data_IF_147873676985
#
_entry.id   IF_147873676985
#
_cell.length_a   1.000
_cell.length_b   1.000
_cell.length_c   1.000
_cell.angle_alpha   90.00
_cell.angle_beta   90.00
_cell.angle_gamma   90.00
#
_symmetry.space_group_name_H-M   'P 1'
#
loop_
_entity.id
_entity.type
_entity.pdbx_description
1 polymer ?
#
# COMPACT_ATOMS: atom_id res chain seq x y z
N UNK A 1 -20.89 -31.95 25.33
CA UNK A 1 -21.11 -30.91 25.56
C UNK A 1 -20.23 -30.38 26.59
N UNK A 2 -19.11 -29.33 26.23
CA UNK A 2 -18.47 -28.59 27.37
C UNK A 2 -19.02 -27.66 27.20
N UNK A 3 -18.98 -27.08 28.74
CA UNK A 3 -19.83 -25.39 28.37
C UNK A 3 -18.72 -23.90 28.20
N UNK A 4 -19.71 -23.34 27.33
CA UNK A 4 -18.99 -21.97 27.01
C UNK A 4 -18.81 -20.96 28.45
N UNK A 5 -16.90 -21.38 28.14
CA UNK A 5 -16.67 -20.37 29.12
C UNK A 5 -16.56 -18.57 28.96
N UNK A 6 -17.32 -18.44 30.10
CA UNK A 6 -17.74 -17.07 30.15
C UNK A 6 -16.58 -16.01 29.59
N UNK A 7 -16.55 -14.88 28.15
CA UNK A 7 -15.96 -14.27 27.89
C UNK A 7 -15.72 -13.11 29.28
N UNK A 8 -14.70 -12.70 29.90
CA UNK A 8 -14.00 -11.49 30.32
C UNK A 8 -15.08 -10.12 29.75
N UNK A 9 -15.02 -9.25 30.46
CA UNK A 9 -15.61 -8.32 30.14
C UNK A 9 -14.40 -7.30 28.99
N UNK A 10 -14.60 -6.48 27.64
CA UNK A 10 -14.14 -5.67 27.28
C UNK A 10 -13.67 -4.63 27.95
N UNK A 11 -12.81 -4.00 28.18
CA UNK A 11 -12.49 -3.02 28.77
C UNK A 11 -11.28 -2.07 28.30
N UNK A 12 -11.46 -2.20 26.86
CA UNK A 12 -10.46 -1.36 25.95
C UNK A 12 -11.48 -0.81 24.79
N UNK A 13 -10.67 0.28 24.36
CA UNK A 13 -11.38 0.74 22.94
C UNK A 13 -10.73 0.26 21.88
N UNK A 14 -11.72 -0.45 21.00
CA UNK A 14 -11.38 -1.09 19.48
C UNK A 14 -9.73 -0.63 19.26
N UNK A 15 -9.46 0.54 19.21
CA UNK A 15 -8.40 1.25 19.18
C UNK A 15 -7.42 0.67 20.07
N UNK A 16 -7.14 0.82 21.42
CA UNK A 16 -6.33 0.25 22.07
C UNK A 16 -6.40 -1.57 22.23
N UNK A 17 -7.25 -1.87 21.55
CA UNK A 17 -6.87 -3.43 21.81
C UNK A 17 -6.16 -4.10 20.25
N UNK A 18 -6.58 -3.17 19.54
CA UNK A 18 -5.22 -3.49 17.87
C UNK A 18 -3.90 -2.95 18.36
N UNK A 19 -3.74 -1.26 18.88
CA UNK A 19 -2.37 -1.00 19.37
C UNK A 19 -1.23 -1.98 20.17
N UNK A 20 -2.33 -2.98 21.43
CA UNK A 20 -1.89 -3.94 21.84
C UNK A 20 -1.69 -5.22 21.14
N UNK A 21 -2.84 -5.60 20.59
CA UNK A 21 -2.60 -6.95 19.67
C UNK A 21 -0.94 -6.49 18.37
N UNK A 22 -1.12 -5.57 18.10
CA UNK A 22 0.52 -5.27 17.27
C UNK A 22 1.31 -4.98 17.99
N UNK A 23 1.61 -4.44 18.95
CA UNK A 23 2.76 -4.89 20.04
C UNK A 23 3.23 -5.60 20.28
N UNK A 24 2.58 -6.65 20.89
CA UNK A 24 2.41 -8.26 21.16
C UNK A 24 3.25 -8.96 20.29
N UNK A 25 2.80 -8.56 18.73
CA UNK A 25 3.48 -9.50 17.72
C UNK A 25 4.72 -8.76 17.03
N UNK A 26 4.99 -7.63 17.74
CA UNK A 26 6.37 -6.91 17.85
C UNK A 26 6.94 -7.60 18.88
N UNK A 27 6.76 -8.32 20.01
CA UNK A 27 7.77 -8.70 20.83
C UNK A 27 7.90 -9.94 20.57
N UNK A 28 7.15 -10.60 19.21
CA UNK A 28 7.23 -12.22 19.19
C UNK A 28 6.00 -12.57 20.06
N UNK A 29 5.14 -12.16 20.39
CA UNK A 29 4.52 -12.88 21.59
C UNK A 29 2.67 -13.19 20.65
N UNK A 30 3.39 -14.11 20.13
CA UNK A 30 2.13 -14.48 19.08
C UNK A 30 1.06 -14.86 19.61
N UNK A 31 0.97 -16.29 20.72
CA UNK A 31 -0.24 -16.72 21.39
C UNK A 31 -0.75 -15.60 22.13
N UNK A 32 -0.57 -14.57 23.10
CA UNK A 32 -1.05 -13.62 23.76
C UNK A 32 -1.77 -12.81 22.31
N UNK A 33 -1.09 -12.34 21.68
CA UNK A 33 -1.84 -11.90 20.76
C UNK A 33 -3.08 -12.79 19.82
N UNK A 34 -3.31 -13.73 20.00
CA UNK A 34 -4.22 -14.97 19.69
C UNK A 34 -5.25 -14.69 20.70
N UNK A 35 -4.71 -15.00 22.11
CA UNK A 35 -5.76 -14.70 23.09
C UNK A 35 -6.39 -13.24 22.80
N UNK A 36 -5.78 -12.15 22.78
CA UNK A 36 -6.55 -10.65 22.89
C UNK A 36 -7.31 -11.02 21.30
N UNK A 37 -7.17 -11.13 20.22
CA UNK A 37 -7.83 -11.24 18.96
C UNK A 37 -9.45 -11.95 19.65
N UNK A 38 -9.27 -12.98 19.99
CA UNK A 38 -9.96 -13.95 20.35
C UNK A 38 -11.27 -13.38 21.42
N UNK A 39 -11.02 -12.59 22.24
CA UNK A 39 -11.80 -11.47 22.78
C UNK A 39 -12.57 -10.39 22.43
N UNK A 40 -12.31 -9.49 21.18
CA UNK A 40 -12.56 -9.41 20.17
C UNK A 40 -13.77 -9.77 19.36
N UNK A 41 -14.01 -11.38 19.01
CA UNK A 41 -14.52 -12.10 18.72
C UNK A 41 -16.05 -11.72 19.65
N UNK A 42 -17.44 -11.21 19.24
CA UNK A 42 -18.53 -11.34 19.55
C UNK A 42 -19.00 -10.02 19.97
N UNK A 43 -18.24 -8.49 19.47
CA UNK A 43 -18.94 -7.28 19.40
C UNK A 43 -18.98 -7.44 18.04
N UNK A 44 -20.46 -6.64 17.92
CA UNK A 44 -20.79 -6.18 16.18
C UNK A 44 -19.19 -5.57 15.69
N UNK A 45 -19.00 -4.74 16.25
CA UNK A 45 -18.51 -3.77 15.69
C UNK A 45 -16.75 -3.97 15.37
N UNK A 46 -16.52 -5.03 15.97
CA UNK A 46 -15.45 -5.68 16.27
C UNK A 46 -15.00 -6.88 15.51
N UNK A 47 -16.57 -7.43 15.42
CA UNK A 47 -16.49 -8.67 15.04
C UNK A 47 -15.15 -9.46 13.44
N UNK A 48 -15.49 -8.28 12.46
CA UNK A 48 -15.04 -8.57 11.23
C UNK A 48 -13.39 -8.21 11.00
N UNK A 49 -12.82 -6.88 12.08
CA UNK A 49 -11.49 -6.82 11.95
C UNK A 49 -10.31 -7.91 12.92
N UNK A 50 -11.48 -8.61 14.26
CA UNK A 50 -10.97 -10.14 15.00
C UNK A 50 -10.73 -11.22 13.90
N UNK A 51 -11.68 -11.38 13.11
CA UNK A 51 -11.18 -12.43 11.77
C UNK A 51 -10.77 -12.42 11.12
N UNK A 52 -10.29 -11.03 10.52
CA UNK A 52 -9.34 -10.69 9.67
C UNK A 52 -7.93 -11.28 10.62
N UNK A 53 -8.03 -10.47 11.38
CA UNK A 53 -6.11 -10.59 12.61
C UNK A 53 -6.22 -11.73 12.80
N UNK A 54 -7.18 -12.95 13.19
CA UNK A 54 -7.13 -14.47 13.68
C UNK A 54 -6.85 -14.97 12.09
N UNK A 55 -7.10 -14.92 11.32
CA UNK A 55 -6.77 -15.32 10.02
C UNK A 55 -5.03 -15.29 9.64
N UNK A 56 -5.03 -13.88 9.79
CA UNK A 56 -3.44 -13.30 9.23
C UNK A 56 -2.37 -14.46 10.30
N UNK A 57 -2.87 -14.59 11.13
CA UNK A 57 -1.74 -15.01 12.60
C UNK A 57 -2.07 -16.12 12.72
N UNK A 58 -3.36 -16.83 12.32
CA UNK A 58 -3.40 -18.44 12.06
C UNK A 58 -2.00 -19.14 10.73
N UNK A 59 -2.53 -17.82 9.71
CA UNK A 59 -1.71 -18.02 8.50
C UNK A 59 -0.37 -18.26 8.51
N UNK A 60 0.03 -16.91 9.34
CA UNK A 60 1.77 -16.76 9.68
C UNK A 60 1.78 -17.67 10.65
N UNK A 61 1.40 -18.47 11.33
CA UNK A 61 1.34 -19.97 12.41
C UNK A 61 1.38 -20.92 11.62
N UNK A 62 1.26 -21.27 10.24
CA UNK A 62 0.94 -22.46 9.35
C UNK A 62 0.24 -22.87 9.83
N UNK A 63 -0.89 -22.59 10.51
CA UNK A 63 -2.32 -23.44 10.92
C UNK A 63 -3.25 -23.15 9.76
N UNK A 64 -3.13 -23.74 8.48
CA UNK A 64 -3.71 -23.29 7.65
C UNK A 64 -5.07 -23.62 8.17
N UNK A 65 -5.61 -25.00 8.52
CA UNK A 65 -7.46 -25.41 8.46
C UNK A 65 -7.41 -24.31 9.85
N UNK A 66 -7.05 -23.65 10.70
CA UNK A 66 -7.70 -22.80 11.57
C UNK A 66 -7.73 -21.71 10.56
N UNK A 67 -7.28 -20.66 9.91
CA UNK A 67 -6.81 -19.83 9.50
C UNK A 67 -8.50 -20.11 8.62
N UNK A 68 -8.39 -21.19 7.73
CA UNK A 68 -9.22 -21.24 6.83
C UNK A 68 -10.72 -20.96 7.17
N UNK A 69 -11.27 -21.48 8.52
CA UNK A 69 -12.01 -21.57 9.33
C UNK A 69 -12.53 -19.91 9.26
N UNK A 70 -11.59 -19.14 9.40
CA UNK A 70 -12.01 -17.71 9.90
C UNK A 70 -12.04 -16.66 8.65
N UNK A 71 -11.06 -17.42 7.56
CA UNK A 71 -11.60 -16.75 6.14
C UNK A 71 -13.03 -17.02 5.27
N UNK A 72 -13.45 -18.43 5.55
CA UNK A 72 -14.28 -18.88 5.19
C UNK A 72 -15.59 -18.26 5.94
N UNK A 73 -15.38 -18.09 7.40
CA UNK A 73 -16.77 -17.05 7.84
C UNK A 73 -16.59 -15.38 7.69
N UNK A 74 -15.54 -14.97 7.18
CA UNK A 74 -15.11 -13.29 6.31
C UNK A 74 -15.95 -13.74 4.96
N UNK A 75 -15.78 -14.60 4.36
CA UNK A 75 -16.26 -14.28 3.47
C UNK A 75 -17.84 -15.14 3.15
N UNK A 76 -18.80 -15.45 4.12
CA UNK A 76 -19.96 -15.75 4.51
C UNK A 76 -20.23 -14.31 4.81
N UNK A 77 -19.41 -13.25 5.74
CA UNK A 77 -20.38 -12.49 6.15
C UNK A 77 -20.34 -11.22 5.25
N UNK A 78 -19.59 -11.30 3.90
CA UNK A 78 -19.22 -10.43 2.96
C UNK A 78 -18.54 -10.99 1.83
N UNK A 79 -19.97 -11.90 1.32
CA UNK A 79 -19.67 -12.62 -0.16
C UNK A 79 -19.51 -11.51 -1.33
N UNK A 80 -19.91 -10.52 -1.15
CA UNK A 80 -19.42 -9.50 -2.52
C UNK A 80 -18.45 -8.65 -1.97
N UNK A 81 -17.53 -8.84 -0.85
CA UNK A 81 -16.31 -8.04 -0.89
C UNK A 81 -15.02 -9.17 -1.69
N UNK A 82 -14.33 -8.42 -3.16
CA UNK A 82 -12.79 -9.39 -3.07
C UNK A 82 -12.08 -10.11 -2.23
N UNK A 83 -12.10 -8.93 -1.22
CA UNK A 83 -10.34 -9.15 -0.48
C UNK A 83 -11.13 -10.44 0.72
N UNK A 84 -12.64 -10.21 1.13
CA UNK A 84 -12.33 -11.51 1.83
C UNK A 84 -13.09 -12.64 0.52
N UNK A 85 -12.76 -12.57 -0.06
CA UNK A 85 -12.95 -13.76 -1.29
C UNK A 85 -11.11 -14.22 -1.46
N UNK A 86 -10.58 -13.16 -1.88
CA UNK A 86 -9.35 -13.61 -2.11
C UNK A 86 -8.29 -13.93 -1.03
N UNK A 87 -8.70 -13.67 -0.02
CA UNK A 87 -8.23 -13.89 1.32
C UNK A 87 -8.50 -15.58 1.32
N UNK A 88 -10.03 -15.74 1.75
CA UNK A 88 -10.55 -17.36 1.55
C UNK A 88 -9.62 -18.15 0.59
N UNK A 89 -9.62 -17.79 -0.84
CA UNK A 89 -8.64 -18.51 -1.29
C UNK A 89 -7.24 -18.78 -1.63
N UNK A 90 -6.54 -17.84 -0.86
CA UNK A 90 -5.70 -17.83 -0.34
C UNK A 90 -5.54 -18.98 0.44
N UNK A 91 -5.81 -19.05 2.08
CA UNK A 91 -6.53 -20.06 2.87
C UNK A 91 -6.54 -21.59 2.48
N UNK A 92 -7.35 -21.76 1.70
CA UNK A 92 -7.87 -22.45 0.97
C UNK A 92 -6.20 -23.21 0.44
N UNK A 93 -5.55 -22.65 -0.68
CA UNK A 93 -4.31 -22.80 -1.53
C UNK A 93 -3.41 -23.24 -0.09
N UNK A 94 -3.21 -22.59 0.89
CA UNK A 94 -2.53 -22.68 2.06
C UNK A 94 -3.11 -24.31 2.89
N UNK A 95 -4.32 -24.51 2.93
CA UNK A 95 -4.90 -25.97 3.35
C UNK A 95 -4.72 -26.80 2.73
N UNK A 96 -4.09 -26.78 1.40
CA UNK A 96 -3.91 -27.60 0.17
C UNK A 96 -5.24 -28.45 -0.51
N UNK A 97 -6.17 -26.95 -0.69
CA UNK A 97 -7.51 -27.58 -1.44
C UNK A 97 -7.05 -26.36 -3.08
N UNK A 98 -6.55 -26.96 -3.28
CA UNK A 98 -6.00 -25.85 -4.66
C UNK A 98 -7.11 -25.26 -5.94
N UNK A 99 -8.18 -26.44 -6.22
CA UNK A 99 -9.43 -26.41 -6.94
C UNK A 99 -10.30 -25.54 -6.60
N UNK A 100 -10.74 -25.37 -5.16
CA UNK A 100 -11.16 -24.31 -4.37
C UNK A 100 -10.96 -23.35 -4.62
N UNK A 101 -9.72 -23.35 -4.37
CA UNK A 101 -9.09 -21.95 -3.88
C UNK A 101 -8.32 -21.06 -5.43
N UNK A 102 -9.17 -22.09 -6.83
CA UNK A 102 -8.78 -21.25 -8.08
C UNK A 102 -10.41 -21.08 -7.95
N UNK A 103 -11.63 -21.87 -7.78
CA UNK A 103 -12.71 -20.76 -8.10
C UNK A 103 -13.11 -20.32 -7.39
N UNK A 104 -12.78 -19.74 -6.11
CA UNK A 104 -12.75 -18.51 -5.24
C UNK A 104 -12.05 -17.66 -5.67
N UNK A 105 -10.66 -17.89 -6.35
CA UNK A 105 -10.16 -16.53 -6.61
C UNK A 105 -10.59 -16.32 -8.10
N UNK A 106 -10.87 -16.84 -8.91
CA UNK A 106 -11.89 -16.41 -10.00
C UNK A 106 -13.70 -15.85 -9.69
N UNK A 107 -13.67 -15.90 -8.54
CA UNK A 107 -14.98 -15.07 -7.88
C UNK A 107 -14.61 -14.12 -7.77
N UNK A 108 -13.38 -13.64 -6.78
CA UNK A 108 -12.92 -12.33 -6.22
C UNK A 108 -12.53 -11.70 -7.65
N UNK A 109 -12.46 -12.30 -8.52
CA UNK A 109 -11.54 -11.58 -9.53
C UNK A 109 -13.08 -10.89 -10.37
N UNK A 110 -13.98 -11.50 -10.48
CA UNK A 110 -15.03 -11.43 -10.96
C UNK A 110 -15.62 -10.09 -10.63
N UNK A 111 -15.53 -9.64 -9.03
CA UNK A 111 -15.62 -8.60 -8.10
C UNK A 111 -14.78 -7.83 -8.90
N UNK A 112 -13.26 -7.66 -8.89
CA UNK A 112 -12.64 -6.68 -8.78
C UNK A 112 -11.25 -7.32 -9.91
N UNK A 113 -11.39 -6.84 -10.90
CA UNK A 113 -10.35 -7.92 -12.03
C UNK A 113 -8.68 -7.30 -11.72
N UNK A 114 -8.52 -6.72 -10.66
CA UNK A 114 -7.06 -6.03 -10.46
C UNK A 114 -6.79 -6.49 -9.01
N UNK A 115 -7.30 -7.24 -8.55
CA UNK A 115 -6.98 -7.92 -7.33
C UNK A 115 -5.79 -8.82 -7.00
N UNK A 116 -4.90 -8.32 -7.19
CA UNK A 116 -3.55 -9.08 -6.75
C UNK A 116 -3.66 -10.27 -6.03
N UNK A 117 -4.07 -10.22 -5.04
CA UNK A 117 -4.27 -11.60 -4.53
C UNK A 117 -4.91 -12.82 -4.64
N UNK A 118 -5.95 -12.29 -5.35
CA UNK A 118 -6.26 -13.08 -6.07
C UNK A 118 -5.79 -13.79 -7.52
N UNK A 119 -5.56 -12.93 -8.10
CA UNK A 119 -4.20 -13.62 -9.39
C UNK A 119 -2.94 -13.81 -8.55
N UNK A 120 -2.67 -13.93 -7.77
CA UNK A 120 -1.50 -14.65 -7.18
C UNK A 120 -1.73 -16.12 -6.63
N UNK A 121 -3.55 -16.21 -6.11
CA UNK A 121 -3.74 -17.30 -6.00
C UNK A 121 -4.50 -18.34 -7.36
N UNK A 122 -4.38 -17.35 -8.37
CA UNK A 122 -5.00 -17.96 -9.21
C UNK A 122 -3.99 -18.56 -10.40
N UNK A 123 -2.78 -18.04 -10.27
CA UNK A 123 -1.84 -18.45 -11.18
C UNK A 123 -1.21 -19.69 -10.02
N UNK A 124 -1.28 -19.41 -9.03
CA UNK A 124 -0.63 -20.60 -8.14
C UNK A 124 -1.27 -22.19 -7.94
N UNK A 125 -2.31 -21.95 -8.64
CA UNK A 125 -3.28 -22.45 -7.95
C UNK A 125 -3.77 -23.56 -9.30
N UNK A 126 -3.35 -22.77 -10.69
CA UNK A 126 -3.87 -23.57 -12.21
C UNK A 126 -2.99 -24.45 -12.45
N UNK A 127 -3.33 -25.71 -12.47
CA UNK A 127 -2.32 -26.84 -12.85
C UNK A 127 -2.00 -26.56 -14.28
N UNK A 128 -0.64 -27.12 -14.67
CA UNK A 128 0.14 -27.06 -15.96
C UNK A 128 -0.58 -27.70 -16.86
N UNK A 129 -1.88 -28.53 -16.76
CA UNK A 129 -2.32 -29.70 -17.66
C UNK A 129 -3.52 -29.30 -18.20
N UNK A 130 -5.06 -28.76 -17.31
CA UNK A 130 -6.36 -28.46 -17.77
C UNK A 130 -6.73 -26.94 -17.65
N UNK A 131 -5.90 -25.91 -17.33
CA UNK A 131 -6.78 -24.64 -17.13
C UNK A 131 -5.72 -23.47 -17.16
N UNK A 132 -4.49 -23.89 -17.51
CA UNK A 132 -3.08 -23.00 -17.61
C UNK A 132 -3.21 -22.30 -18.99
N UNK A 133 -3.79 -22.32 -20.14
CA UNK A 133 -4.33 -21.00 -21.44
C UNK A 133 -5.02 -20.05 -20.93
N UNK A 134 -4.66 -18.88 -20.78
CA UNK A 134 -5.76 -17.73 -20.59
C UNK A 134 -5.19 -17.00 -19.97
N UNK A 135 -4.03 -16.84 -18.94
CA UNK A 135 -3.93 -16.26 -18.02
C UNK A 135 -2.79 -14.95 -17.84
N UNK A 136 -1.92 -14.98 -19.44
CA UNK A 136 -1.42 -14.67 -19.75
C UNK A 136 -1.41 -12.90 -19.04
N UNK A 137 -2.50 -12.75 -19.50
CA UNK A 137 -3.09 -11.24 -19.05
C UNK A 137 -3.24 -10.86 -17.79
N UNK A 138 -3.41 -12.16 -16.89
CA UNK A 138 -3.45 -11.80 -15.37
C UNK A 138 -1.79 -11.73 -14.85
N UNK A 139 -1.12 -12.49 -15.69
CA UNK A 139 0.27 -12.58 -15.17
C UNK A 139 1.28 -11.73 -15.30
N UNK A 140 0.81 -10.72 -16.53
CA UNK A 140 1.01 -9.48 -16.79
C UNK A 140 1.10 -7.77 -16.03
N UNK A 141 -0.76 -8.48 -15.66
CA UNK A 141 -0.84 -7.18 -14.90
C UNK A 141 -0.34 -7.48 -13.49
N UNK A 142 -0.26 -9.00 -12.51
CA UNK A 142 0.72 -8.98 -11.89
C UNK A 142 2.01 -8.12 -11.91
N UNK A 143 2.72 -8.33 -12.74
CA UNK A 143 4.20 -7.99 -12.90
C UNK A 143 4.47 -6.52 -13.02
N UNK A 144 2.85 -5.55 -13.25
CA UNK A 144 2.71 -4.35 -13.49
C UNK A 144 2.63 -4.01 -12.23
N UNK A 145 1.60 -4.49 -11.54
CA UNK A 145 0.89 -3.62 -10.58
C UNK A 145 1.21 -4.05 -9.28
N UNK A 146 1.89 -5.03 -9.17
CA UNK A 146 2.07 -6.59 -7.88
C UNK A 146 3.75 -5.92 -7.58
N UNK A 147 3.86 -6.74 -6.84
CA UNK A 147 5.79 -6.61 -6.47
C UNK A 147 6.27 -7.49 -7.17
N UNK A 148 7.28 -6.63 -8.02
CA UNK A 148 7.74 -7.54 -9.19
C UNK A 148 8.69 -8.63 -8.97
N UNK A 149 9.75 -8.55 -7.82
CA UNK A 149 10.37 -8.79 -7.06
C UNK A 149 9.69 -10.37 -6.30
N UNK A 150 8.70 -9.83 -5.66
CA UNK A 150 8.20 -11.15 -5.12
C UNK A 150 7.21 -12.14 -6.28
N UNK A 151 6.75 -11.49 -7.24
CA UNK A 151 5.59 -12.04 -8.05
C UNK A 151 6.16 -12.68 -9.13
N UNK A 152 7.64 -12.31 -9.18
CA UNK A 152 8.34 -12.71 -10.35
C UNK A 152 8.89 -14.18 -11.00
N UNK A 153 9.24 -14.72 -9.47
CA UNK A 153 9.01 -16.28 -9.34
C UNK A 153 8.05 -16.87 -9.78
N UNK A 154 6.51 -16.41 -9.24
CA UNK A 154 5.37 -17.58 -9.27
C UNK A 154 5.06 -16.77 -11.11
N UNK A 155 4.93 -15.72 -11.78
CA UNK A 155 5.04 -15.91 -13.01
C UNK A 155 6.08 -16.64 -13.92
N UNK A 156 6.98 -16.74 -13.10
CA UNK A 156 8.26 -17.53 -14.60
C UNK A 156 7.88 -18.91 -14.07
N UNK A 157 7.01 -19.35 -12.99
CA UNK A 157 6.67 -21.02 -12.84
C UNK A 157 5.85 -20.95 -13.73
N UNK A 158 4.27 -20.28 -13.70
CA UNK A 158 3.53 -20.15 -14.45
C UNK A 158 3.62 -20.28 -15.97
N UNK A 159 4.36 -19.33 -16.42
CA UNK A 159 4.70 -18.92 -17.67
C UNK A 159 5.76 -20.72 -18.17
N UNK A 160 7.11 -21.15 -17.47
CA UNK A 160 7.50 -22.41 -17.64
C UNK A 160 6.47 -23.44 -18.22
N UNK A 161 5.50 -23.68 -17.16
CA UNK A 161 4.36 -24.52 -17.26
C UNK A 161 3.28 -24.73 -18.43
N UNK A 162 2.96 -23.57 -18.83
CA UNK A 162 2.27 -22.92 -19.75
C UNK A 162 2.60 -23.11 -21.12
N UNK A 163 3.96 -22.84 -21.45
CA UNK A 163 4.49 -22.22 -22.38
C UNK A 163 5.10 -23.60 -23.37
N UNK A 164 4.42 -24.83 -23.56
CA UNK A 164 5.18 -25.83 -24.36
C UNK A 164 5.73 -26.04 -24.67
N UNK A 165 7.44 -25.92 -24.59
CA UNK A 165 8.29 -25.97 -25.31
C UNK A 165 9.08 -24.79 -25.92
N UNK A 166 7.59 -23.33 -26.39
CA UNK A 166 7.45 -21.88 -26.80
C UNK A 166 8.77 -21.00 -25.97
N UNK A 167 9.43 -20.58 -26.81
CA UNK A 167 9.97 -19.67 -25.68
C UNK A 167 9.18 -18.60 -25.24
N UNK A 168 9.69 -17.99 -23.67
CA UNK A 168 8.63 -17.24 -22.94
C UNK A 168 9.85 -16.73 -21.87
N UNK A 169 9.47 -15.39 -21.56
CA UNK A 169 10.22 -14.52 -20.86
C UNK A 169 9.53 -13.63 -20.10
N UNK A 170 10.19 -13.35 -19.22
CA UNK A 170 9.48 -11.76 -18.24
C UNK A 170 10.80 -10.41 -18.04
N UNK A 171 9.77 -9.53 -17.71
CA UNK A 171 10.80 -8.23 -17.51
C UNK A 171 10.18 -7.52 -16.53
N UNK A 172 11.28 -7.04 -15.93
CA UNK A 172 10.60 -5.74 -14.77
C UNK A 172 11.95 -4.83 -14.64
N UNK A 173 11.55 -3.48 -15.13
CA UNK A 173 11.98 -2.32 -14.60
C UNK A 173 11.80 -1.69 -13.18
N UNK A 174 13.60 -1.32 -12.60
CA UNK A 174 13.46 -0.65 -11.28
C UNK A 174 14.75 0.06 -11.63
N UNK A 175 14.49 1.09 -11.20
CA UNK A 175 15.36 2.35 -10.75
C UNK A 175 16.68 2.25 -11.96
N UNK A 176 15.75 2.42 -12.66
CA UNK A 176 16.33 2.79 -14.42
C UNK A 176 17.35 1.55 -14.91
N UNK A 177 17.15 0.06 -13.96
CA UNK A 177 17.52 -0.76 -14.54
C UNK A 177 16.45 -1.84 -14.98
N UNK A 178 16.38 -2.62 -16.22
CA UNK A 178 15.66 -3.38 -16.68
C UNK A 178 16.37 -4.69 -16.86
N UNK A 179 15.84 -5.67 -15.86
CA UNK A 179 16.02 -7.34 -15.57
C UNK A 179 15.26 -8.06 -15.99
N UNK A 180 15.81 -8.78 -17.04
CA UNK A 180 14.38 -9.94 -17.62
C UNK A 180 15.15 -11.54 -17.48
N UNK A 181 14.42 -12.11 -17.81
CA UNK A 181 14.20 -13.65 -18.07
C UNK A 181 13.55 -14.12 -19.30
N UNK A 182 14.68 -14.96 -20.32
CA UNK A 182 13.98 -15.19 -21.37
C UNK A 182 14.44 -16.75 -21.45
N UNK A 183 13.81 -17.92 -21.80
CA UNK A 183 14.25 -18.59 -22.07
C UNK A 183 13.45 -20.13 -23.04
N UNK A 184 13.89 -21.02 -23.26
CA UNK A 184 13.30 -21.81 -24.39
C UNK A 184 13.16 -23.48 -23.45
N UNK A 185 12.45 -24.02 -22.77
CA UNK A 185 12.57 -25.28 -22.37
C UNK A 185 12.45 -26.78 -23.30
N UNK A 186 12.59 -26.27 -24.36
CA UNK A 186 12.43 -27.08 -25.83
C UNK A 186 14.09 -27.10 -26.02
N UNK A 187 14.70 -26.22 -25.83
CA UNK A 187 16.04 -25.85 -26.14
C UNK A 187 16.83 -25.19 -24.89
N UNK A 188 17.26 -25.46 -23.77
CA UNK A 188 17.64 -24.48 -22.54
C UNK A 188 19.02 -24.25 -22.97
N UNK A 189 19.89 -24.85 -23.98
CA UNK A 189 21.65 -24.80 -24.21
C UNK A 189 21.60 -23.34 -25.10
N UNK A 190 20.32 -23.37 -25.75
CA UNK A 190 20.13 -22.20 -26.44
C UNK A 190 20.30 -20.91 -25.99
N UNK A 191 21.40 -19.82 -25.99
CA UNK A 191 20.76 -18.15 -25.34
C UNK A 191 20.02 -17.54 -26.22
N UNK A 192 18.92 -16.89 -26.12
CA UNK A 192 17.87 -16.23 -26.71
C UNK A 192 18.75 -14.46 -26.86
N UNK A 193 18.20 -14.34 -27.55
CA UNK A 193 18.21 -12.87 -27.51
C UNK A 193 16.74 -11.41 -27.42
N UNK A 194 16.95 -11.31 -26.39
CA UNK A 194 15.77 -10.01 -26.25
C UNK A 194 15.53 -8.62 -26.68
N UNK A 195 15.17 -8.19 -27.78
CA UNK A 195 14.69 -7.07 -28.52
C UNK A 195 13.88 -6.28 -28.11
N UNK A 196 14.15 -5.27 -27.83
CA UNK A 196 13.88 -3.89 -27.13
C UNK A 196 13.69 -2.44 -28.15
N UNK A 197 12.62 -2.16 -28.26
CA UNK A 197 11.92 -1.11 -29.46
C UNK A 197 11.50 -0.38 -28.59
N UNK A 198 11.09 1.36 -29.60
CA UNK A 198 10.39 2.22 -28.69
C UNK A 198 9.61 2.67 -30.44
N UNK A 199 8.18 1.70 -29.66
CA UNK A 199 7.40 1.69 -31.48
C UNK A 199 8.28 1.14 -32.66
N UNK A 200 8.33 1.68 -33.11
CA UNK A 200 9.15 1.12 -34.87
C UNK A 200 10.51 0.77 -34.18
N UNK A 201 10.89 2.24 -33.65
CA UNK A 201 12.40 2.49 -33.47
C UNK A 201 13.17 1.14 -32.74
N UNK A 202 13.86 0.16 -33.16
CA UNK A 202 15.05 -1.07 -32.20
C UNK A 202 16.03 -0.02 -31.64
N UNK A 203 15.71 -0.20 -30.02
CA UNK A 203 17.18 0.19 -28.86
C UNK A 203 18.31 -0.58 -28.94
N UNK A 204 17.94 -2.04 -28.49
CA UNK A 204 19.09 -3.15 -28.64
C UNK A 204 18.65 -3.82 -28.55
N UNK A 205 19.45 -5.04 -28.78
CA UNK A 205 18.86 -6.63 -29.10
C UNK A 205 20.40 -7.28 -27.65
N UNK A 206 19.18 -7.41 -26.20
CA UNK A 206 20.17 -8.45 -25.68
C UNK A 206 20.36 -9.84 -25.65
N UNK A 207 21.46 -10.11 -25.19
CA UNK A 207 22.03 -11.97 -25.26
C UNK A 207 21.32 -12.01 -23.81
N UNK A 208 21.20 -12.98 -23.67
CA UNK A 208 20.11 -13.92 -22.68
C UNK A 208 21.36 -14.91 -22.22
N UNK A 209 22.21 -14.37 -21.26
CA UNK A 209 23.67 -15.33 -20.70
C UNK A 209 23.74 -15.13 -19.85
N UNK A 210 23.23 -14.41 -18.96
CA UNK A 210 23.53 -14.04 -17.32
C UNK A 210 23.19 -15.37 -16.59
N UNK A 211 23.46 -15.62 -15.27
CA UNK A 211 22.56 -16.00 -14.00
C UNK A 211 21.84 -15.18 -13.12
N UNK A 212 20.54 -15.96 -12.50
CA UNK A 212 19.81 -14.87 -11.97
C UNK A 212 19.13 -15.86 -10.98
N UNK A 213 19.17 -15.64 -9.55
CA UNK A 213 18.54 -16.48 -8.55
C UNK A 213 17.34 -16.65 -8.20
N UNK A 214 16.44 -16.22 -9.33
CA UNK A 214 15.05 -16.67 -9.44
C UNK A 214 15.33 -17.69 -10.03
N UNK A 215 15.81 -18.62 -11.08
CA UNK A 215 15.93 -19.31 -12.27
C UNK A 215 16.24 -20.58 -10.99
N UNK A 216 17.03 -20.22 -9.77
CA UNK A 216 17.19 -21.44 -8.75
C UNK A 216 16.30 -21.50 -8.11
N UNK A 217 15.58 -20.53 -7.67
CA UNK A 217 14.43 -20.81 -7.04
C UNK A 217 12.99 -21.27 -7.63
N UNK A 218 12.98 -21.29 -8.90
CA UNK A 218 12.01 -22.27 -9.92
C UNK A 218 12.16 -23.03 -10.47
N UNK A 219 13.92 -23.73 -9.85
CA UNK A 219 14.12 -24.78 -10.41
C UNK A 219 14.69 -24.82 -12.42
N UNK A 220 14.74 -23.55 -12.82
CA UNK A 220 14.69 -23.45 -14.35
C UNK A 220 16.60 -23.42 -14.61
N UNK A 221 16.66 -23.75 -15.76
CA UNK A 221 18.20 -23.61 -16.21
C UNK A 221 19.35 -21.91 -15.97
N UNK A 222 19.99 -21.78 -15.81
CA UNK A 222 20.87 -21.13 -15.42
C UNK A 222 21.24 -20.50 -16.80
N UNK A 223 21.79 -19.14 -16.60
CA UNK A 223 22.21 -18.03 -18.04
C UNK A 223 21.37 -17.85 -19.07
N UNK A 224 20.05 -17.64 -18.38
CA UNK A 224 19.10 -17.43 -18.94
C UNK A 224 18.13 -15.66 -18.65
N UNK A 225 19.24 -15.21 -18.25
CA UNK A 225 18.95 -13.58 -17.67
C UNK A 225 19.73 -12.13 -18.38
N UNK A 226 19.30 -11.25 -18.48
CA UNK A 226 19.34 -10.28 -19.22
C UNK A 226 19.63 -8.50 -17.74
N UNK A 227 20.29 -8.04 -17.87
CA UNK A 227 20.03 -6.73 -17.34
C UNK A 227 20.75 -5.79 -18.10
N UNK A 228 20.12 -4.52 -18.25
CA UNK A 228 19.84 -3.86 -19.18
C UNK A 228 20.25 -2.54 -18.74
N UNK A 229 20.97 -1.49 -18.14
CA UNK A 229 21.07 0.14 -17.61
C UNK A 229 20.39 0.84 -18.40
N UNK A 230 19.20 1.24 -18.26
CA UNK A 230 18.74 2.43 -19.25
C UNK A 230 19.05 3.66 -19.45
N UNK A 231 19.44 4.13 -20.26
CA UNK A 231 19.39 5.67 -20.81
C UNK A 231 18.63 6.37 -19.89
N UNK A 232 19.06 7.66 -19.34
CA UNK A 232 18.61 8.32 -18.25
C UNK A 232 17.45 8.96 -19.19
N UNK A 233 17.62 9.27 -20.68
CA UNK A 233 16.49 9.75 -21.64
C UNK A 233 15.79 9.03 -22.20
N UNK A 234 15.85 7.46 -21.40
CA UNK A 234 14.58 6.63 -22.28
C UNK A 234 13.64 6.43 -21.06
N UNK A 235 14.13 7.37 -19.63
CA UNK A 235 13.30 7.34 -18.62
C UNK A 235 12.49 7.64 -18.86
N UNK A 236 10.72 7.60 -18.56
CA UNK A 236 9.17 7.83 -18.40
C UNK A 236 8.97 7.13 -19.62
N UNK A 237 9.76 6.90 -20.80
CA UNK A 237 9.19 6.50 -22.13
C UNK A 237 8.91 4.80 -22.08
N UNK A 238 7.55 4.53 -22.84
CA UNK A 238 7.59 3.52 -22.84
C UNK A 238 8.18 2.36 -23.93
N UNK A 239 9.24 1.55 -23.62
CA UNK A 239 9.89 0.65 -24.34
C UNK A 239 8.86 -0.67 -24.68
N UNK A 240 9.18 -1.17 -25.09
CA UNK A 240 8.39 -2.90 -26.05
C UNK A 240 9.93 -3.74 -25.57
N UNK A 241 9.78 -5.17 -24.95
CA UNK A 241 10.34 -6.15 -24.72
C UNK A 241 10.11 -7.68 -25.87
N UNK A 242 10.89 -7.89 -26.69
CA UNK A 242 10.09 -9.02 -27.88
C UNK A 242 11.08 -10.12 -27.47
N UNK A 243 10.49 -11.37 -27.64
CA UNK A 243 11.37 -12.78 -27.63
C UNK A 243 11.65 -13.02 -29.13
N UNK A 244 12.93 -13.61 -29.35
CA UNK A 244 13.29 -13.82 -30.60
C UNK A 244 11.98 -14.29 -32.19
N UNK A 245 11.04 -14.72 -31.73
CA UNK A 245 9.96 -15.18 -32.24
C UNK A 245 8.53 -13.82 -32.21
N UNK A 246 8.84 -13.06 -31.76
CA UNK A 246 8.21 -11.11 -32.09
C UNK A 246 6.72 -11.54 -31.03
N UNK A 247 6.87 -12.55 -30.28
CA UNK A 247 6.21 -12.50 -28.75
C UNK A 247 6.81 -10.82 -27.94
N UNK A 248 5.52 -10.57 -27.36
CA UNK A 248 6.17 -10.16 -25.98
C UNK A 248 6.71 -10.64 -24.95
N UNK A 249 7.79 -10.27 -24.47
CA UNK A 249 8.21 -10.62 -22.98
C UNK A 249 6.75 -10.18 -21.76
N UNK A 250 6.50 -11.14 -20.97
CA UNK A 250 5.19 -10.81 -19.78
C UNK A 250 5.83 -9.34 -19.12
N UNK A 251 4.85 -8.37 -18.95
CA UNK A 251 5.58 -7.37 -18.30
C UNK A 251 5.78 -6.35 -19.61
N UNK A 252 5.96 -6.59 -20.67
CA UNK A 252 6.24 -5.80 -22.29
C UNK A 252 4.52 -5.28 -22.23
N UNK A 253 4.42 -4.10 -22.30
CA UNK A 253 5.23 -2.99 -22.85
C UNK A 253 5.28 -2.21 -21.30
N UNK A 254 7.06 -2.06 -21.14
CA UNK A 254 7.30 -1.25 -19.28
C UNK A 254 7.37 -0.14 -19.67
N UNK A 255 7.32 0.89 -19.12
CA UNK A 255 7.90 2.39 -18.46
C UNK A 255 9.06 1.86 -17.50
N UNK A 256 10.29 2.96 -17.70
CA UNK A 256 11.27 2.75 -16.92
C UNK A 256 10.98 3.85 -15.69
N UNK A 257 10.95 3.81 -14.48
CA UNK A 257 10.76 5.01 -13.87
C UNK A 257 12.22 4.59 -12.94
N UNK A 258 13.13 6.12 -12.67
CA UNK A 258 14.21 6.07 -11.51
C UNK A 258 13.26 6.45 -10.04
N UNK A 259 12.54 5.66 -9.58
CA UNK A 259 11.50 6.00 -8.55
C UNK A 259 12.75 6.19 -7.31
N UNK A 260 12.83 7.95 -7.46
CA UNK A 260 13.57 8.63 -6.76
C UNK A 260 13.15 8.99 -5.77
N UNK A 261 11.24 9.20 -5.84
CA UNK A 261 10.28 10.34 -4.77
C UNK A 261 9.80 9.09 -4.04
N UNK A 262 9.72 9.89 -2.81
CA UNK A 262 8.82 8.98 -1.91
C UNK A 262 7.49 9.34 -2.25
N UNK A 263 6.37 8.53 -2.83
CA UNK A 263 5.26 8.95 -2.81
C UNK A 263 4.48 9.46 -1.23
N UNK A 264 3.29 10.47 -1.28
CA UNK A 264 2.61 10.69 0.07
C UNK A 264 1.45 11.75 -0.11
N UNK A 265 1.28 12.07 1.24
CA UNK A 265 1.09 13.37 1.42
C UNK A 265 0.84 13.57 3.23
N UNK A 266 1.23 14.75 3.38
CA UNK A 266 1.41 15.07 4.67
C UNK A 266 0.54 16.63 4.68
N UNK A 267 0.01 16.54 6.19
CA UNK A 267 -1.15 17.90 6.38
C UNK A 267 -0.47 17.41 8.36
N UNK A 268 -1.15 18.96 8.52
CA UNK A 268 -1.41 19.35 10.06
C UNK A 268 -2.74 19.84 10.30
N UNK A 269 -3.52 19.30 10.42
CA UNK A 269 -5.15 19.00 10.14
C UNK A 269 -5.31 19.10 11.65
N UNK A 270 -4.65 18.37 12.62
CA UNK A 270 -4.94 18.48 13.51
C UNK A 270 -4.21 19.58 14.58
N UNK A 271 -4.57 20.35 15.87
CA UNK A 271 -3.54 21.25 16.16
C UNK A 271 -2.75 20.50 17.11
N UNK A 272 -0.94 20.74 16.99
CA UNK A 272 0.17 20.25 17.57
C UNK A 272 -0.01 18.41 16.90
N UNK A 273 -0.82 18.23 15.96
CA UNK A 273 -0.02 17.17 15.11
C UNK A 273 0.00 17.24 13.70
N UNK A 274 1.17 16.40 13.44
CA UNK A 274 1.52 16.49 12.17
C UNK A 274 1.35 15.10 11.59
N UNK A 275 0.22 14.74 10.33
CA UNK A 275 0.09 13.18 10.18
C UNK A 275 -0.01 13.32 8.38
N UNK A 276 0.65 12.27 7.91
CA UNK A 276 0.19 11.90 7.10
C UNK A 276 0.87 10.37 6.18
N UNK A 277 0.87 10.21 5.29
CA UNK A 277 1.44 8.71 4.56
C UNK A 277 2.94 8.98 4.05
N UNK A 278 3.70 7.86 3.57
CA UNK A 278 4.62 7.48 2.87
C UNK A 278 5.27 6.71 2.16
N UNK A 279 5.24 6.16 0.50
CA UNK A 279 5.76 5.15 0.40
C UNK A 279 6.27 5.43 -0.61
N UNK A 280 7.83 3.98 -0.80
CA UNK A 280 8.18 3.95 -2.30
C UNK A 280 6.87 2.82 -3.45
N UNK A 281 6.73 3.18 -4.27
CA UNK A 281 6.24 2.16 -4.94
C UNK A 281 7.10 1.34 -5.67
N UNK A 282 8.35 1.60 -5.89
CA UNK A 282 9.24 0.11 -6.30
C UNK A 282 9.71 -0.14 -5.20
N UNK A 283 9.18 0.01 -3.99
CA UNK A 283 8.96 -0.87 -2.48
C UNK A 283 8.26 -0.99 -1.77
N UNK A 284 7.65 -1.17 -2.38
CA UNK A 284 5.97 -0.82 -1.88
C UNK A 284 5.78 -1.85 -0.40
N UNK A 285 6.34 -2.70 0.04
CA UNK A 285 6.54 -3.51 1.12
C UNK A 285 7.89 -2.86 2.43
N UNK A 286 8.26 -1.78 2.22
CA UNK A 286 9.25 -1.37 2.81
C UNK A 286 9.00 0.16 3.47
N UNK A 287 8.90 -0.13 5.11
CA UNK A 287 8.37 1.43 5.79
C UNK A 287 9.73 2.33 5.63
N UNK A 288 8.82 3.56 5.23
CA UNK A 288 9.82 4.74 4.82
C UNK A 288 10.32 5.45 7.02
N UNK A 289 11.47 5.76 6.29
CA UNK A 289 11.84 6.64 7.75
C UNK A 289 11.33 8.16 7.21
N UNK A 290 10.34 8.95 7.88
CA UNK A 290 10.23 10.12 7.69
C UNK A 290 10.94 10.89 8.82
N UNK A 291 11.27 12.28 8.40
CA UNK A 291 12.13 13.24 9.34
C UNK A 291 11.88 14.47 9.12
N UNK A 292 10.94 15.13 10.40
CA UNK A 292 10.51 16.05 10.45
C UNK A 292 11.38 17.66 11.17
N UNK A 293 11.61 18.68 10.65
CA UNK A 293 12.51 19.32 10.80
C UNK A 293 11.65 20.59 11.19
N UNK A 294 11.67 21.07 12.16
CA UNK A 294 11.05 22.68 12.89
C UNK A 294 12.05 23.58 12.30
N UNK A 295 11.19 24.80 12.33
CA UNK A 295 12.22 26.28 12.04
C UNK A 295 13.10 26.32 13.73
N UNK A 296 12.68 26.13 14.63
CA UNK A 296 13.52 25.77 15.63
C UNK A 296 14.86 24.90 15.70
N UNK A 297 15.40 24.33 14.52
CA UNK A 297 16.28 22.93 14.88
C UNK A 297 15.83 22.27 15.63
N UNK A 298 14.75 21.85 15.36
CA UNK A 298 13.93 20.56 16.36
C UNK A 298 13.72 19.42 14.80
N UNK A 299 14.64 18.18 15.39
CA UNK A 299 14.64 17.04 14.58
C UNK A 299 13.54 15.84 15.28
N UNK A 300 12.74 15.70 14.09
CA UNK A 300 12.14 14.08 14.87
C UNK A 300 11.96 13.30 13.74
N UNK A 301 12.14 11.83 13.83
CA UNK A 301 12.31 11.08 13.03
C UNK A 301 10.94 9.59 13.40
N UNK A 302 10.39 9.63 12.40
CA UNK A 302 9.21 8.49 12.13
C UNK A 302 8.72 7.49 11.34
N UNK A 303 8.98 5.87 11.75
CA UNK A 303 8.72 4.84 10.93
C UNK A 303 6.87 5.19 10.16
N UNK A 304 7.11 5.17 8.84
CA UNK A 304 5.83 4.89 8.05
C UNK A 304 4.78 4.12 7.98
N UNK A 305 4.38 3.19 9.43
CA UNK A 305 3.89 2.05 9.67
C UNK A 305 2.70 1.34 9.79
N UNK A 306 2.18 2.82 10.01
CA UNK A 306 0.45 2.93 10.83
C UNK A 306 -0.49 2.54 9.61
N UNK A 307 -1.55 2.14 9.60
CA UNK A 307 -2.14 1.42 9.16
C UNK A 307 -3.57 2.80 9.03
N UNK A 308 -3.66 3.01 7.80
CA UNK A 308 -4.90 3.65 6.98
C UNK A 308 -5.77 2.99 6.01
N UNK A 309 -7.23 2.74 6.31
CA UNK A 309 -7.98 2.24 5.79
C UNK A 309 -8.21 2.76 3.90
N UNK A 310 -8.22 4.16 4.34
CA UNK A 310 -8.00 5.02 2.87
C UNK A 310 -6.75 4.70 2.10
N UNK A 311 -5.91 4.65 2.34
CA UNK A 311 -4.74 4.04 1.48
C UNK A 311 -4.56 2.50 1.07
N UNK A 312 -5.28 1.44 2.10
CA UNK A 312 -5.95 0.59 1.09
C UNK A 312 -6.73 0.62 0.26
N UNK A 313 -7.73 1.39 0.65
CA UNK A 313 -8.61 1.65 -0.64
C UNK A 313 -8.55 2.35 -1.86
N UNK A 314 -7.35 3.32 -1.72
CA UNK A 314 -6.01 4.11 -2.62
C UNK A 314 -5.50 3.46 -3.53
N UNK A 315 -5.42 1.76 -3.14
CA UNK A 315 -4.73 0.94 -3.66
C UNK A 315 -2.47 0.80 -3.52
N UNK A 316 -2.69 1.62 -1.76
CA UNK A 316 -1.23 1.57 -1.22
C UNK A 316 -1.33 0.77 -0.54
N UNK A 317 -0.69 -0.54 -1.03
CA UNK A 317 -0.05 -1.72 -0.57
C UNK A 317 -0.69 -2.49 0.63
N UNK A 318 -0.60 -2.65 1.38
CA UNK A 318 -1.02 -3.79 2.78
C UNK A 318 -2.09 -2.29 3.98
N UNK A 319 -2.02 -0.56 2.99
CA UNK A 319 -2.19 -0.01 3.89
C UNK A 319 -1.46 0.30 4.93
N UNK A 320 -0.24 0.43 5.44
CA UNK A 320 0.91 0.14 6.70
C UNK A 320 1.92 1.71 5.80
N UNK A 321 1.35 2.21 5.67
CA UNK A 321 2.30 3.58 5.53
C UNK A 321 1.87 4.93 6.02
N UNK A 322 1.21 5.11 7.02
CA UNK A 322 0.75 6.48 7.67
C UNK A 322 1.85 6.35 8.53
N UNK A 323 1.67 7.63 8.83
CA UNK A 323 2.55 8.24 10.18
C UNK A 323 1.48 9.31 10.93
N UNK A 324 1.42 9.39 12.63
CA UNK A 324 1.55 10.82 12.97
C UNK A 324 2.06 11.04 14.26
N UNK A 325 2.11 11.95 14.46
CA UNK A 325 3.34 12.64 15.32
C UNK A 325 3.10 13.95 16.00
N UNK A 326 2.87 13.98 17.25
CA UNK A 326 2.60 15.09 18.36
C UNK A 326 3.85 15.60 18.18
N UNK A 327 3.72 17.23 17.80
CA UNK A 327 4.81 18.27 17.65
C UNK A 327 4.34 19.19 18.60
N UNK A 328 5.02 19.41 19.71
CA UNK A 328 5.11 20.35 20.45
C UNK A 328 5.52 21.61 20.36
N UNK A 329 4.44 22.83 20.26
CA UNK A 329 5.08 24.40 19.49
C UNK A 329 5.68 24.61 20.95
N UNK A 330 6.90 25.58 20.80
CA UNK A 330 7.50 25.96 21.53
C UNK A 330 6.79 27.50 22.05
N UNK A 331 7.31 27.25 23.34
CA UNK A 331 6.39 27.91 24.48
C UNK A 331 6.98 29.20 23.71
N UNK A 332 5.73 30.19 24.25
CA UNK A 332 5.62 31.85 23.09
C UNK A 332 5.56 31.33 22.00
N UNK A 333 5.34 30.51 20.88
CA UNK A 333 5.45 30.55 19.70
C UNK A 333 3.45 30.08 19.71
N UNK A 334 3.25 30.76 18.44
CA UNK A 334 1.79 30.74 18.36
C UNK A 334 1.50 29.13 16.98
N UNK A 335 2.90 28.73 15.88
CA UNK A 335 2.99 28.52 15.32
C UNK A 335 4.54 28.35 15.13
N UNK A 336 4.48 26.98 14.12
CA UNK A 336 5.99 26.59 13.72
C UNK A 336 5.72 25.99 12.56
N UNK A 337 6.24 26.18 11.37
CA UNK A 337 6.64 25.12 10.52
C UNK A 337 7.88 24.63 10.31
N UNK A 338 7.39 22.92 9.85
CA UNK A 338 7.72 21.88 9.55
C UNK A 338 8.08 21.48 8.34
N UNK A 339 8.89 21.35 7.80
CA UNK A 339 9.71 20.21 6.47
C UNK A 339 9.47 19.00 7.08
N UNK A 340 9.02 17.93 6.06
CA UNK A 340 8.97 17.09 6.26
C UNK A 340 9.56 16.12 4.83
N UNK A 341 10.44 15.11 5.23
CA UNK A 341 11.41 14.61 4.04
C UNK A 341 11.64 13.33 4.23
N UNK A 342 11.53 11.97 3.58
CA UNK A 342 12.32 10.87 3.59
C UNK A 342 13.33 10.98 3.75
N UNK A 343 14.17 10.09 4.98
CA UNK A 343 15.18 10.33 5.92
C UNK A 343 16.59 9.85 5.15
N UNK A 344 16.73 9.06 4.28
CA UNK A 344 17.38 7.98 3.14
C UNK A 344 17.86 9.18 2.26
N UNK A 345 16.74 9.58 1.44
CA UNK A 345 17.41 10.14 0.17
C UNK A 345 17.22 11.63 0.52
N UNK A 346 16.48 12.49 1.67
CA UNK A 346 16.48 13.42 2.12
C UNK A 346 15.05 14.50 1.26
N UNK A 347 14.58 13.47 -0.02
CA UNK A 347 13.55 14.25 -0.69
C UNK A 347 12.10 14.61 0.43
N UNK A 348 11.96 16.10 0.31
CA UNK A 348 10.37 16.38 0.66
C UNK A 348 9.23 15.72 0.42
N UNK A 349 8.36 15.21 1.18
CA UNK A 349 7.17 14.39 1.11
C UNK A 349 6.47 15.60 0.76
N UNK A 350 5.40 14.68 -0.26
CA UNK A 350 4.18 15.97 -0.92
C UNK A 350 3.19 16.72 0.40
N UNK A 351 3.12 17.87 0.50
CA UNK A 351 2.49 18.78 0.91
C UNK A 351 3.32 19.32 2.09
N UNK A 352 4.94 18.86 2.19
CA UNK A 352 5.64 19.64 3.05
C UNK A 352 5.96 21.03 2.42
N UNK A 353 6.43 22.12 2.87
CA UNK A 353 6.57 22.31 4.39
C UNK A 353 5.21 22.50 5.21
N UNK A 354 5.06 22.29 6.32
CA UNK A 354 3.12 22.31 7.08
C UNK A 354 3.52 23.24 8.21
N UNK A 355 2.47 23.45 8.51
CA UNK A 355 2.65 24.64 10.06
C UNK A 355 1.55 24.32 10.68
N UNK A 356 2.65 23.52 12.02
CA UNK A 356 1.40 23.29 13.05
C UNK A 356 1.43 24.50 14.11
N UNK A 357 -0.11 24.30 14.68
CA UNK A 357 -0.32 25.55 15.24
C UNK A 357 -1.25 24.65 16.73
N UNK A 358 -0.64 25.63 17.65
CA UNK A 358 -1.16 25.39 19.50
C UNK A 358 -2.71 25.39 19.18
N UNK A 359 -2.95 24.43 19.96
CA UNK A 359 -4.44 24.45 20.17
C UNK A 359 -5.50 25.49 20.89
N UNK A 360 -4.62 26.00 21.89
CA UNK A 360 -5.24 27.20 23.11
C UNK A 360 -4.95 28.16 21.96
N UNK A 361 -4.20 28.56 21.55
CA UNK A 361 -3.69 29.95 20.98
C UNK A 361 -5.00 30.25 19.62
N UNK A 362 -4.60 28.88 18.88
CA UNK A 362 -6.23 29.12 18.09
C UNK A 362 -7.44 29.56 18.95
N UNK A 363 -7.61 28.68 19.62
CA UNK A 363 -9.43 28.44 20.06
C UNK A 363 -9.19 30.15 20.69
N UNK A 364 -7.41 30.77 21.85
CA UNK A 364 -8.07 32.14 21.97
C UNK A 364 -8.28 33.09 20.87
N UNK A 365 -7.84 32.73 19.48
CA UNK A 365 -7.49 33.79 18.75
C UNK A 365 -8.90 33.92 17.30
N UNK A 366 -10.03 32.61 17.84
CA UNK A 366 -10.73 32.82 17.28
C UNK A 366 -12.01 33.27 18.08
N UNK A 367 -11.69 32.79 19.05
CA UNK A 367 -12.74 33.84 20.27
C UNK A 367 -13.00 34.90 20.59
N UNK A 368 -11.65 35.62 20.57
CA UNK A 368 -11.14 36.88 19.87
C UNK A 368 -11.39 37.61 19.02
N UNK A 369 -11.56 36.77 17.59
CA UNK A 369 -12.17 37.33 16.38
C UNK A 369 -13.00 37.26 16.55
N UNK A 370 -13.96 36.36 17.16
CA UNK A 370 -15.25 36.63 17.28
C UNK A 370 -16.53 37.26 18.03
N UNK A 371 -15.52 37.95 18.93
CA UNK A 371 -15.99 39.24 19.87
C UNK A 371 -15.64 40.30 19.46
N UNK A 372 -14.17 40.52 18.49
CA UNK A 372 -14.16 41.36 17.78
C UNK A 372 -15.05 41.96 16.60
N UNK A 373 -15.66 40.91 15.54
CA UNK A 373 -16.94 40.82 14.66
C UNK A 373 -17.90 41.35 15.10
N UNK A 374 -18.54 41.04 16.14
CA UNK A 374 -19.50 41.38 16.87
C UNK A 374 -19.88 43.22 16.94
N UNK A 375 -18.63 43.21 17.80
CA UNK A 375 -18.34 44.90 18.10
C UNK A 375 -18.44 45.95 16.39
N UNK A 376 -17.56 45.08 16.06
CA UNK A 376 -17.64 45.54 14.55
C UNK A 376 -18.64 45.61 13.72
N UNK A 377 -19.70 44.62 13.85
CA UNK A 377 -21.08 44.99 13.48
C UNK A 377 -22.08 45.81 13.96
N UNK A 378 -22.11 46.06 15.02
CA UNK A 378 -22.65 47.14 15.51
C UNK A 378 -22.29 48.28 15.06
N UNK A 379 -21.10 48.34 14.92
CA UNK A 379 -20.24 50.16 14.44
C UNK A 379 -19.60 49.87 12.81
N UNK A 380 -20.53 49.69 12.24
CA UNK A 380 -19.87 49.53 11.00
C UNK A 380 -19.48 50.49 10.19
N UNK A 381 -19.23 52.01 10.70
CA UNK A 381 -18.87 53.03 9.83
C UNK A 381 -17.28 53.63 11.14
N UNK A 382 -17.05 52.35 12.37
CA UNK A 382 -15.85 52.76 12.83
C UNK A 382 -16.14 51.72 13.46
N UNK A 383 -15.09 50.22 13.00
CA UNK A 383 -15.16 48.93 13.78
C UNK A 383 -13.68 49.55 14.59
N UNK A 384 -13.89 49.24 15.83
CA UNK A 384 -12.46 48.87 17.07
C UNK A 384 -11.40 48.33 16.01
N UNK A 385 -10.06 48.24 16.55
CA UNK A 385 -8.92 47.71 15.96
C UNK A 385 -9.10 46.65 16.12
N UNK A 386 -8.49 45.23 15.56
CA UNK A 386 -8.12 43.85 15.55
C UNK A 386 -7.83 43.42 16.82
N UNK A 387 -8.22 42.48 17.45
CA UNK A 387 -6.98 42.67 18.37
C UNK A 387 -5.78 41.81 18.46
N UNK A 388 -4.59 41.71 19.18
CA UNK A 388 -3.24 41.54 18.61
C UNK A 388 -2.99 39.66 18.64
N UNK A 389 -4.09 39.30 18.93
CA UNK A 389 -3.69 37.43 19.12
C UNK A 389 -4.49 37.52 17.54
N UNK A 390 -4.92 38.35 16.70
CA UNK A 390 -5.45 38.13 15.35
C UNK A 390 -4.05 38.75 14.20
N UNK A 391 -2.97 38.00 15.00
CA UNK A 391 -1.77 38.94 13.87
C UNK A 391 -1.82 38.14 12.04
N UNK A 392 -0.86 38.56 11.58
CA UNK A 392 -1.12 37.79 10.19
C UNK A 392 -0.70 36.06 9.92
N UNK A 393 -0.07 35.76 10.90
CA UNK A 393 -0.01 34.33 10.95
C UNK A 393 -1.21 33.21 11.48
N UNK A 394 -1.73 34.30 12.46
CA UNK A 394 -2.92 33.17 13.16
C UNK A 394 -4.09 33.54 12.23
N UNK A 395 -3.81 34.66 11.55
CA UNK A 395 -5.02 35.05 10.72
C UNK A 395 -4.53 34.35 9.26
N UNK A 396 -4.25 33.21 8.71
CA UNK A 396 -3.86 32.84 7.86
C UNK A 396 -4.29 31.37 7.82
N UNK A 397 -4.08 30.73 9.13
CA UNK A 397 -4.49 29.72 10.15
C UNK A 397 -5.67 29.50 10.23
N UNK A 398 -6.69 30.57 10.67
CA UNK A 398 -7.81 30.88 10.82
C UNK A 398 -8.76 31.02 9.39
N UNK A 399 -7.89 31.23 8.35
CA UNK A 399 -8.40 31.32 7.07
C UNK A 399 -8.54 29.62 6.32
N UNK A 400 -7.19 29.25 6.54
CA UNK A 400 -7.44 28.12 6.43
C UNK A 400 -8.12 27.09 6.92
N UNK A 401 -8.69 27.04 8.25
CA UNK A 401 -9.01 26.06 9.10
C UNK A 401 -10.63 26.47 8.67
N UNK A 402 -11.33 27.75 8.64
CA UNK A 402 -12.41 27.82 7.72
C UNK A 402 -13.11 27.28 6.56
N UNK A 403 -11.86 27.22 5.53
CA UNK A 403 -12.06 27.00 4.48
C UNK A 403 -11.99 25.36 4.32
N UNK A 404 -11.70 24.51 5.41
CA UNK A 404 -11.50 23.25 5.28
C UNK A 404 -12.93 23.22 6.23
N UNK A 405 -12.97 23.63 7.07
CA UNK A 405 -14.42 23.28 7.45
C UNK A 405 -15.74 23.69 6.35
N UNK A 406 -15.50 24.80 5.81
CA UNK A 406 -16.58 24.80 4.65
C UNK A 406 -16.83 23.71 3.46
N UNK A 407 -15.62 23.00 3.47
CA UNK A 407 -15.98 21.84 2.40
C UNK A 407 -16.39 20.54 3.32
N UNK A 408 -15.72 20.24 4.47
CA UNK A 408 -16.25 19.53 5.51
C UNK A 408 -17.68 19.58 5.39
N UNK A 409 -18.23 20.57 5.99
CA UNK A 409 -19.97 21.06 5.93
C UNK A 409 -20.81 20.30 4.58
N UNK A 410 -19.88 20.78 3.52
CA UNK A 410 -20.71 20.52 1.96
C UNK A 410 -20.75 19.18 1.61
N UNK A 411 -19.56 18.58 2.39
CA UNK A 411 -19.53 16.92 2.00
C UNK A 411 -20.44 16.44 3.03
N UNK A 412 -20.47 16.68 3.84
CA UNK A 412 -21.53 16.06 4.86
C UNK A 412 -22.87 16.69 4.22
N UNK A 413 -23.27 17.79 3.90
CA UNK A 413 -24.79 18.12 2.91
C UNK A 413 -25.24 17.25 1.93
N UNK A 414 -24.19 16.88 1.36
CA UNK A 414 -24.21 16.32 0.22
C UNK A 414 -24.30 14.59 0.36
N UNK A 415 -24.20 14.12 1.18
CA UNK A 415 -23.91 12.74 2.25
C UNK A 415 -24.99 12.21 2.87
N UNK A 416 -25.95 14.18 2.93
CA UNK A 416 -27.44 13.94 3.21
C UNK A 416 -28.47 14.02 2.26
N UNK A 417 -28.02 14.39 1.47
CA UNK A 417 -29.22 14.43 -0.09
C UNK A 417 -29.18 13.08 -0.24
N UNK A 418 -28.12 12.29 -0.57
CA UNK A 418 -28.13 10.97 -0.93
C UNK A 418 -28.52 9.84 0.11
N UNK A 419 -28.80 10.22 1.21
CA UNK A 419 -29.63 9.65 1.93
C UNK A 419 -31.68 9.53 2.43
#
# INVERSE_FOLDING_TARGET
>A
MTPHRALPPQSGTLEQDMAQIEALLAQGKVQASLDRSHRLLGSQATHAEALLRLCLLYRSAALHGEALKFSDRMARLAPNAPETRSLNASCMFDAGLPDQAHGEALAALALDPENLEALRVLLKSSPAAEHGSGLEAHAETLLREGDPEKDAALVLAYLASVSKGEPFGIIHASNGVLTGIALSLSSPDVALEVELSLGAFPLARLKVDQNHPLLSVVGLPQGHAFMFRIPPELLDVMIEARLPSGKPCAGSPFRAYVDRRPEGSVGADVPGVIAGHAWLRSKPGKRLIVELEGESGRLRRVTASGFDKKLVAAGVHDGRHGFSVHWPIPEGAACETVRIREASSGQELPGSPVTVFDAGVLADAVQELNGWLRLAGERPKNPPQPPQACNADVMRIVRKRLAQWIRELRSLAAEAEER
#
